data_IF_135214918831
#
_entry.id   IF_135214918831
#
_cell.length_a   1.000
_cell.length_b   1.000
_cell.length_c   1.000
_cell.angle_alpha   90.00
_cell.angle_beta   90.00
_cell.angle_gamma   90.00
#
_symmetry.space_group_name_H-M   'P 1'
#
loop_
_entity.id
_entity.type
_entity.pdbx_description
1 polymer ?
#
# COMPACT_ATOMS: atom_id res chain seq x y z
N UNK A 1 -11.71 5.56 17.68
CA UNK A 1 -11.84 4.10 17.68
C UNK A 1 -10.82 3.77 18.97
N UNK A 2 -11.26 2.98 19.93
CA UNK A 2 -10.70 2.94 21.20
C UNK A 2 -9.37 1.71 20.87
N UNK A 3 -8.76 1.55 22.00
CA UNK A 3 -7.52 0.66 22.10
C UNK A 3 -8.39 -0.87 21.85
N UNK A 4 -9.39 -0.86 22.35
CA UNK A 4 -9.76 -2.59 22.42
C UNK A 4 -10.56 -2.59 21.10
N UNK A 5 -10.99 -1.54 20.33
CA UNK A 5 -11.77 -1.95 19.10
C UNK A 5 -10.58 -1.85 17.84
N UNK A 6 -9.20 -1.67 18.14
CA UNK A 6 -8.30 -1.66 17.40
C UNK A 6 -7.94 -3.07 17.50
N UNK A 7 -7.27 -3.13 18.67
CA UNK A 7 -7.26 -4.91 18.98
C UNK A 7 -8.21 -5.78 18.16
N UNK A 8 -9.46 -5.66 18.34
CA UNK A 8 -10.54 -6.85 18.23
C UNK A 8 -10.00 -6.82 15.96
N UNK A 9 -10.44 -5.50 15.73
CA UNK A 9 -9.63 -5.41 14.47
C UNK A 9 -8.92 -6.12 13.68
N UNK A 10 -7.41 -5.80 14.35
CA UNK A 10 -6.64 -6.79 13.92
C UNK A 10 -6.50 -7.92 14.57
N UNK A 11 -6.86 -8.71 15.39
CA UNK A 11 -7.60 -10.18 15.80
C UNK A 11 -8.61 -10.97 14.37
N UNK A 12 -9.37 -9.94 14.48
CA UNK A 12 -9.92 -10.32 12.96
C UNK A 12 -9.53 -11.01 11.92
N UNK A 13 -8.89 -9.56 11.29
CA UNK A 13 -7.88 -9.81 10.76
C UNK A 13 -7.08 -10.96 10.21
N UNK A 14 -6.35 -11.10 11.95
CA UNK A 14 -5.51 -12.08 11.61
C UNK A 14 -5.93 -13.20 11.63
N UNK A 15 -7.17 -13.91 12.22
CA UNK A 15 -7.69 -14.90 12.10
C UNK A 15 -7.93 -15.07 10.33
N UNK A 16 -8.71 -14.25 10.14
CA UNK A 16 -8.87 -14.47 8.60
C UNK A 16 -8.19 -15.28 7.61
N UNK A 17 -7.00 -14.05 7.73
CA UNK A 17 -5.46 -14.50 6.84
C UNK A 17 -5.00 -16.14 7.38
N UNK A 18 -5.10 -16.72 9.02
CA UNK A 18 -4.85 -17.71 9.34
C UNK A 18 -5.88 -19.00 8.56
N UNK A 19 -7.00 -18.78 8.46
CA UNK A 19 -8.24 -19.27 8.38
C UNK A 19 -7.65 -19.78 6.54
N UNK A 20 -7.53 -18.98 5.61
CA UNK A 20 -7.22 -19.28 4.54
C UNK A 20 -5.87 -19.99 4.47
N UNK A 21 -4.81 -19.46 4.94
CA UNK A 21 -3.51 -20.16 4.98
C UNK A 21 -3.83 -21.48 5.39
N UNK A 22 -4.77 -21.92 6.38
CA UNK A 22 -4.86 -22.86 6.98
C UNK A 22 -4.96 -24.16 6.14
N UNK A 23 -6.35 -23.95 5.11
CA UNK A 23 -6.80 -23.85 4.22
C UNK A 23 -6.22 -24.94 3.08
N UNK A 24 -4.94 -24.37 2.95
CA UNK A 24 -3.72 -25.32 2.33
C UNK A 24 -4.08 -25.06 0.30
N UNK A 25 -5.35 -24.05 0.39
CA UNK A 25 -5.40 -23.51 -0.88
C UNK A 25 -5.58 -22.37 -1.52
N UNK A 26 -5.14 -21.76 -0.52
CA UNK A 26 -4.82 -20.14 -0.66
C UNK A 26 -3.86 -19.95 -1.48
N UNK A 27 -3.26 -18.95 -2.17
CA UNK A 27 -3.10 -17.90 -3.17
C UNK A 27 -2.78 -16.40 -2.75
N UNK A 28 -1.97 -15.63 -3.37
CA UNK A 28 -1.79 -14.47 -3.25
C UNK A 28 -3.20 -13.58 -2.79
N UNK A 29 -4.48 -14.18 -4.06
CA UNK A 29 -5.54 -13.43 -3.94
C UNK A 29 -6.43 -13.72 -2.67
N UNK A 30 -6.34 -14.85 -1.95
CA UNK A 30 -7.10 -15.76 -1.29
C UNK A 30 -7.17 -14.38 0.15
N UNK A 31 -5.97 -13.76 0.34
CA UNK A 31 -6.11 -12.74 1.62
C UNK A 31 -6.23 -11.61 1.25
N UNK A 32 -6.96 -11.01 0.27
CA UNK A 32 -6.92 -9.59 -0.50
C UNK A 32 -8.40 -9.41 0.36
N UNK A 33 -8.97 -10.06 0.63
CA UNK A 33 -10.74 -9.79 1.54
C UNK A 33 -10.58 -9.26 2.54
N UNK A 34 -9.47 -10.38 3.40
CA UNK A 34 -9.08 -9.62 4.92
C UNK A 34 -8.39 -8.22 4.90
N UNK A 35 -7.77 -8.22 4.23
CA UNK A 35 -7.04 -6.93 4.26
C UNK A 35 -7.61 -5.72 3.30
N UNK A 36 -8.16 -5.57 2.65
CA UNK A 36 -9.65 -4.66 2.24
C UNK A 36 -10.61 -4.38 3.50
N UNK A 37 -11.18 -5.34 4.29
CA UNK A 37 -12.03 -5.16 5.30
C UNK A 37 -11.25 -4.57 6.08
N UNK A 38 -9.77 -5.09 6.61
CA UNK A 38 -9.07 -4.43 7.72
C UNK A 38 -8.70 -2.48 7.27
N UNK A 39 -8.32 -2.50 5.85
CA UNK A 39 -7.95 -1.28 5.17
C UNK A 39 -9.53 -0.21 5.34
N UNK A 40 -10.51 -0.94 5.15
CA UNK A 40 -11.47 0.02 5.02
C UNK A 40 -12.22 0.15 6.45
N UNK A 41 -11.87 0.06 7.32
CA UNK A 41 -12.25 0.08 8.79
C UNK A 41 -11.73 1.25 9.97
N UNK A 42 -10.61 1.50 9.00
CA UNK A 42 -10.36 2.67 9.38
C UNK A 42 -10.85 4.02 8.84
N UNK A 43 -10.85 4.99 9.63
CA UNK A 43 -11.44 6.08 9.62
C UNK A 43 -11.61 6.73 8.01
N UNK A 44 -12.42 7.34 7.51
CA UNK A 44 -12.58 7.60 6.09
C UNK A 44 -11.58 7.10 5.25
N UNK A 45 -11.71 5.63 5.17
CA UNK A 45 -10.86 5.02 4.10
C UNK A 45 -11.19 4.35 3.38
N UNK A 46 -11.54 3.80 2.18
CA UNK A 46 -12.29 2.61 1.50
C UNK A 46 -11.04 2.09 0.70
N UNK A 47 -11.03 0.75 0.48
CA UNK A 47 -10.19 -0.32 0.44
C UNK A 47 -10.67 -0.60 -0.92
N UNK A 48 -10.07 -0.63 -2.56
CA UNK A 48 -10.52 -0.88 -3.30
C UNK A 48 -9.35 -1.65 -4.35
N UNK A 49 -9.70 -3.74 -3.98
CA UNK A 49 -8.41 -4.02 -4.77
C UNK A 49 -9.13 -4.19 -6.21
N UNK A 50 -7.70 -4.52 -7.31
CA UNK A 50 -7.96 -4.58 -8.52
C UNK A 50 -8.38 -3.20 -9.07
N UNK A 51 -7.77 -1.98 -8.89
CA UNK A 51 -7.83 -0.65 -9.56
C UNK A 51 -8.16 -0.80 -10.86
N UNK A 52 -8.58 0.25 -11.67
CA UNK A 52 -7.82 0.16 -13.22
C UNK A 52 -6.43 1.05 -12.82
N UNK A 53 -5.92 0.23 -14.21
CA UNK A 53 -4.45 0.83 -14.28
C UNK A 53 -4.49 1.94 -14.60
N UNK A 54 -3.50 2.72 -13.91
CA UNK A 54 -2.70 3.68 -13.93
C UNK A 54 -1.40 3.74 -14.71
N UNK A 55 -0.84 5.21 -15.35
CA UNK A 55 0.55 5.18 -16.24
C UNK A 55 1.55 4.70 -15.77
N UNK A 56 1.38 5.07 -13.85
CA UNK A 56 2.19 4.15 -13.12
C UNK A 56 2.24 2.52 -13.07
N UNK A 57 1.42 1.95 -13.43
CA UNK A 57 1.06 0.78 -13.22
C UNK A 57 -0.52 0.43 -12.57
N UNK A 58 -0.99 -1.03 -11.78
CA UNK A 58 -1.75 -1.32 -11.69
C UNK A 58 -1.79 -1.94 -9.93
N UNK A 59 -1.58 -1.34 -8.92
CA UNK A 59 -0.87 -1.88 -7.75
C UNK A 59 -2.51 -2.49 -7.83
N UNK A 60 -2.05 -3.52 -6.43
CA UNK A 60 -3.49 -4.70 -6.10
C UNK A 60 -4.30 -4.15 -5.37
N UNK A 61 -4.00 -2.73 -4.71
CA UNK A 61 -5.02 -2.27 -3.91
C UNK A 61 -4.60 -0.58 -4.39
N UNK A 62 -5.76 0.03 -4.20
CA UNK A 62 -6.27 1.72 -3.99
C UNK A 62 -6.77 1.79 -2.44
N UNK A 63 -6.40 2.92 -1.97
CA UNK A 63 -7.10 3.51 -0.67
C UNK A 63 -7.12 4.96 -1.00
N UNK A 64 -8.81 5.13 -0.91
CA UNK A 64 -9.32 6.30 -0.92
C UNK A 64 -9.69 7.37 0.00
N UNK A 65 -9.78 8.38 0.24
CA UNK A 65 -10.28 9.18 1.20
C UNK A 65 -11.97 8.68 0.62
N UNK A 66 -12.68 8.04 2.01
CA UNK A 66 -14.05 7.90 1.52
C UNK A 66 -14.97 9.29 1.35
N UNK A 67 -14.90 10.02 2.33
CA UNK A 67 -15.22 11.47 1.95
C UNK A 67 -15.28 11.87 0.57
N UNK A 68 -14.40 11.43 -0.21
CA UNK A 68 -13.94 12.29 -1.46
C UNK A 68 -13.16 11.43 -2.10
N UNK A 69 -13.89 10.14 -2.75
CA UNK A 69 -13.04 9.16 -3.74
C UNK A 69 -12.43 9.64 -4.72
N UNK A 70 -11.79 11.00 -5.07
CA UNK A 70 -10.68 11.64 -5.81
C UNK A 70 -9.64 12.00 -5.37
N UNK A 71 -9.35 11.82 -3.98
CA UNK A 71 -8.21 11.66 -3.12
C UNK A 71 -7.95 10.14 -2.34
N UNK A 72 -6.26 10.08 -3.51
CA UNK A 72 -5.85 8.82 -3.35
C UNK A 72 -5.20 8.87 -1.73
N UNK A 73 -5.09 8.19 -0.91
CA UNK A 73 -4.55 8.18 0.68
C UNK A 73 -3.22 7.06 0.36
N UNK A 74 -3.40 6.24 -0.38
CA UNK A 74 -2.24 4.83 -0.81
C UNK A 74 -2.48 4.34 -1.33
N UNK A 75 -1.19 3.30 -1.25
CA UNK A 75 -1.79 2.14 -2.65
C UNK A 75 -0.46 1.00 -1.61
N UNK A 76 -1.47 -0.62 -2.31
CA UNK A 76 -0.42 -1.83 -1.63
C UNK A 76 -0.20 -2.31 -2.98
N UNK A 77 0.83 -2.85 -2.63
CA UNK A 77 1.15 -4.40 -3.89
C UNK A 77 1.51 -5.74 -2.44
N UNK A 78 0.66 -6.08 -2.84
CA UNK A 78 0.89 -7.57 -1.80
C UNK A 78 1.36 -8.96 -2.66
N UNK A 79 1.65 -9.78 -1.90
CA UNK A 79 2.19 -11.03 -2.17
C UNK A 79 2.00 -12.27 -1.49
N UNK A 80 1.88 -13.56 -1.96
CA UNK A 80 1.90 -14.60 -0.85
C UNK A 80 2.62 -14.50 0.30
N UNK A 81 1.77 -14.64 1.34
CA UNK A 81 2.53 -15.47 2.38
C UNK A 81 3.86 -16.01 2.45
N UNK A 82 3.59 -16.63 1.64
CA UNK A 82 5.45 -17.78 1.19
C UNK A 82 6.10 -16.80 0.22
N UNK A 83 6.17 -15.66 -0.26
CA UNK A 83 6.95 -15.11 -0.87
C UNK A 83 7.82 -13.92 -0.27
N UNK A 84 9.36 -14.26 -0.53
CA UNK A 84 10.27 -13.68 0.09
C UNK A 84 9.89 -11.69 -0.14
N UNK A 85 9.31 -10.99 0.52
CA UNK A 85 9.21 -9.17 0.29
C UNK A 85 10.61 -8.94 -0.05
N UNK A 86 11.97 -9.42 0.62
CA UNK A 86 13.00 -8.97 -0.11
C UNK A 86 13.48 -9.26 -1.47
N UNK A 87 13.22 -9.78 -2.13
CA UNK A 87 13.30 -10.43 -3.18
C UNK A 87 12.48 -9.54 -4.29
N UNK A 88 11.13 -9.36 -3.67
CA UNK A 88 9.88 -8.20 -4.30
C UNK A 88 10.39 -7.19 -4.39
N UNK A 89 10.27 -6.45 -3.00
CA UNK A 89 11.11 -5.25 -3.28
C UNK A 89 12.40 -4.58 -4.32
N UNK A 90 13.40 -5.46 -4.55
CA UNK A 90 14.33 -4.97 -5.61
C UNK A 90 13.62 -5.20 -6.94
N UNK A 91 12.40 -5.81 -6.98
CA UNK A 91 11.89 -5.76 -8.67
C UNK A 91 11.76 -4.93 -9.27
N UNK A 92 11.92 -5.01 -10.90
CA UNK A 92 11.41 -4.04 -11.98
C UNK A 92 10.17 -3.25 -11.49
N UNK A 93 9.08 -4.05 -11.09
CA UNK A 93 7.85 -3.68 -10.42
C UNK A 93 7.78 -2.88 -9.82
N UNK A 94 8.48 -2.42 -8.64
CA UNK A 94 8.69 -2.01 -7.23
C UNK A 94 9.35 -1.11 -7.43
N UNK A 95 10.40 -0.97 -8.65
CA UNK A 95 10.88 0.05 -9.22
C UNK A 95 10.62 1.03 -9.72
N UNK A 96 9.28 0.74 -10.82
CA UNK A 96 8.04 1.71 -11.77
C UNK A 96 7.53 2.06 -10.13
N UNK A 97 6.73 1.52 -8.98
CA UNK A 97 5.91 1.90 -8.39
C UNK A 97 6.57 2.96 -7.51
N UNK A 98 7.71 3.18 -7.64
CA UNK A 98 8.57 4.53 -6.33
C UNK A 98 8.14 5.48 -6.80
N UNK A 99 6.87 6.00 -8.05
CA UNK A 99 6.11 7.26 -8.69
C UNK A 99 5.06 7.15 -7.96
N UNK A 100 4.52 6.15 -6.78
CA UNK A 100 3.55 6.11 -5.90
C UNK A 100 4.11 7.28 -4.55
N UNK A 101 3.23 7.75 -4.26
CA UNK A 101 2.77 8.85 -2.69
C UNK A 101 2.61 7.29 -1.76
N UNK A 102 3.03 7.16 -1.03
CA UNK A 102 2.07 6.29 0.30
C UNK A 102 1.68 4.90 -0.28
N UNK A 103 2.77 4.26 -1.04
CA UNK A 103 2.77 3.02 -1.19
C UNK A 103 3.43 1.86 -0.52
N UNK A 104 3.37 0.89 0.16
CA UNK A 104 3.55 -0.52 0.94
C UNK A 104 3.72 -1.61 -0.11
N UNK A 105 4.25 -2.67 0.48
CA UNK A 105 4.18 -3.99 -0.02
C UNK A 105 4.07 -4.61 1.09
N UNK A 106 3.22 -5.81 0.74
CA UNK A 106 2.71 -6.48 1.96
C UNK A 106 3.07 -8.10 1.68
N UNK A 107 3.14 -8.90 2.38
CA UNK A 107 3.03 -10.48 2.01
C UNK A 107 1.49 -11.07 3.28
N UNK A 108 0.90 -9.69 3.76
CA UNK A 108 -0.29 -9.83 4.70
C UNK A 108 0.40 -10.37 6.36
N UNK A 109 1.42 -10.50 6.38
CA UNK A 109 2.11 -10.77 7.90
C UNK A 109 2.84 -9.65 8.15
N UNK A 110 3.90 -9.24 7.03
CA UNK A 110 4.80 -8.04 7.23
C UNK A 110 4.11 -6.89 6.50
N UNK A 111 4.11 -5.43 6.91
CA UNK A 111 4.24 -4.27 6.19
C UNK A 111 5.34 -3.74 5.86
N UNK A 112 5.59 -3.14 4.70
CA UNK A 112 7.34 -2.46 4.17
C UNK A 112 6.79 -1.42 3.72
N UNK A 113 6.79 0.31 4.02
CA UNK A 113 6.62 1.49 3.89
C UNK A 113 7.77 2.23 3.16
N UNK A 114 7.37 1.88 1.77
CA UNK A 114 8.86 2.98 1.24
C UNK A 114 9.04 4.88 1.22
N UNK A 115 9.14 4.89 2.11
CA UNK A 115 9.06 6.47 2.03
C UNK A 115 10.44 7.06 0.92
N UNK A 116 9.14 7.13 0.37
CA UNK A 116 10.06 8.38 -1.42
C UNK A 116 10.02 9.72 -0.77
N UNK A 117 11.03 10.13 -0.15
CA UNK A 117 11.92 11.10 0.34
C UNK A 117 11.56 11.91 -1.38
N UNK A 118 10.82 12.87 -2.10
CA UNK A 118 11.00 13.71 -2.13
C UNK A 118 12.57 14.25 -2.23
N UNK A 119 13.62 13.90 -3.30
CA UNK A 119 14.68 15.09 -3.10
C UNK A 119 13.76 15.89 -3.65
N UNK A 120 13.78 17.05 -3.06
CA UNK A 120 14.10 18.47 -3.63
C UNK A 120 15.42 18.81 -4.21
N UNK A 121 15.73 17.94 -5.64
CA UNK A 121 16.68 19.12 -5.99
C UNK A 121 16.60 20.80 -5.53
N UNK A 122 17.74 21.30 -4.78
CA UNK A 122 17.85 23.02 -5.45
C UNK A 122 17.50 23.18 -6.72
N UNK A 123 16.21 24.18 -6.70
CA UNK A 123 16.53 25.05 -7.56
C UNK A 123 17.41 25.76 -7.65
N UNK A 124 18.20 25.60 -8.74
CA UNK A 124 19.34 26.39 -8.95
C UNK A 124 18.67 27.59 -9.72
N UNK A 125 17.93 28.40 -9.28
CA UNK A 125 17.79 29.82 -9.50
C UNK A 125 18.28 31.12 -8.69
N UNK A 126 18.93 31.22 -8.55
CA UNK A 126 19.30 32.83 -8.66
C UNK A 126 20.80 33.25 -8.47
N UNK A 127 21.02 33.20 -10.09
CA UNK A 127 22.23 34.26 -10.10
C UNK A 127 21.81 35.64 -11.20
N UNK A 128 21.36 36.33 -10.55
CA UNK A 128 21.09 37.81 -10.59
C UNK A 128 21.79 38.37 -11.80
N UNK A 129 21.73 38.70 -12.67
CA UNK A 129 22.73 39.76 -13.67
C UNK A 129 23.48 40.97 -12.98
N UNK A 130 24.65 41.61 -13.15
CA UNK A 130 24.85 42.94 -13.73
C UNK A 130 25.34 43.66 -12.87
N UNK A 131 26.24 44.35 -13.09
CA UNK A 131 27.08 45.54 -12.78
C UNK A 131 28.15 45.64 -11.49
N UNK A 132 29.58 46.01 -11.52
CA UNK A 132 30.15 46.98 -12.30
C UNK A 132 31.18 46.23 -13.51
#
# INVERSE_FOLDING_TARGET
>A
MNESDRTALVLKYLNEVREQFESGHAIEHAYRPALKALMSSFEDVVAVNDPKHSEHGAPDFVFLKKSNNKIIKGYAEAKDITVSLDKTEKSNQMQRYGGYANLFLTDYLEFRFSVTAKSTKPSASAKSKMAN
#
